data_IF_713534474931
#
_entry.id   IF_713534474931
#
_cell.length_a   1.000
_cell.length_b   1.000
_cell.length_c   1.000
_cell.angle_alpha   90.00
_cell.angle_beta   90.00
_cell.angle_gamma   90.00
#
_symmetry.space_group_name_H-M   'P 1'
#
loop_
_entity.id
_entity.type
_entity.pdbx_description
1 polymer ?
#
# COMPACT_ATOMS: atom_id res chain seq x y z
N UNK A 1 -5.90 10.09 -0.85
CA UNK A 1 -4.75 10.76 -0.48
C UNK A 1 -4.24 10.60 -2.07
N UNK A 2 -2.95 10.94 -1.72
CA UNK A 2 -1.91 11.08 -2.92
C UNK A 2 -1.90 9.67 -3.52
N UNK A 3 -1.65 8.98 -2.03
CA UNK A 3 -1.28 7.02 -2.09
C UNK A 3 -3.24 6.79 -3.11
N UNK A 4 -3.70 6.73 -2.68
CA UNK A 4 -4.81 6.25 -2.91
C UNK A 4 -5.49 6.49 -4.89
N UNK A 5 -4.90 7.83 -4.54
CA UNK A 5 -5.28 8.36 -6.49
C UNK A 5 -4.33 7.24 -6.99
N UNK A 6 -3.04 7.15 -6.89
CA UNK A 6 -2.01 6.52 -7.78
C UNK A 6 -2.30 4.63 -7.20
N UNK A 7 -2.69 4.19 -7.04
CA UNK A 7 -3.36 2.67 -6.22
C UNK A 7 -4.40 2.64 -7.59
N UNK A 8 -5.41 3.74 -7.44
CA UNK A 8 -7.00 3.59 -8.14
C UNK A 8 -6.61 4.14 -9.65
N UNK A 9 -5.00 4.73 -10.11
CA UNK A 9 -5.22 5.11 -11.44
C UNK A 9 -4.65 3.96 -11.72
N UNK A 10 -3.23 2.85 -11.12
CA UNK A 10 -2.85 1.53 -11.68
C UNK A 10 -3.49 0.78 -11.59
N UNK A 11 -5.35 0.29 -10.99
CA UNK A 11 -5.76 -0.54 -10.64
C UNK A 11 -6.62 -0.44 -11.28
N UNK A 12 -7.39 -0.83 -12.40
CA UNK A 12 -8.71 -0.13 -13.26
C UNK A 12 -9.66 -0.97 -12.16
N UNK A 13 -10.96 -0.35 -11.92
CA UNK A 13 -11.74 -0.87 -11.08
C UNK A 13 -11.48 -0.74 -9.18
N UNK A 14 -10.39 -0.26 -9.15
CA UNK A 14 -10.26 -0.25 -7.78
C UNK A 14 -10.65 0.82 -6.79
N UNK A 15 -11.37 0.89 -5.75
CA UNK A 15 -11.62 2.07 -4.75
C UNK A 15 -10.72 1.86 -3.68
N UNK A 16 -10.56 3.03 -3.32
CA UNK A 16 -9.64 3.24 -2.47
C UNK A 16 -10.02 4.65 -1.30
N UNK A 17 -10.15 4.05 -0.36
CA UNK A 17 -10.53 5.17 0.86
C UNK A 17 -8.97 5.17 2.35
N UNK A 18 -8.66 5.97 2.22
CA UNK A 18 -7.37 6.37 3.49
C UNK A 18 -8.64 6.97 4.59
N UNK A 19 -8.20 6.57 5.48
CA UNK A 19 -9.11 6.88 7.06
C UNK A 19 -8.04 7.79 8.05
N UNK A 20 -8.64 8.30 9.28
CA UNK A 20 -7.20 8.47 10.01
C UNK A 20 -7.05 7.42 10.72
N UNK A 21 -5.84 7.72 11.69
CA UNK A 21 -5.14 6.87 11.90
C UNK A 21 -4.52 5.73 11.70
N UNK A 22 -4.19 6.11 9.97
CA UNK A 22 -3.22 4.82 9.72
C UNK A 22 -4.14 3.41 8.79
N UNK A 23 -6.01 3.52 8.56
CA UNK A 23 -6.22 3.12 8.32
C UNK A 23 -6.38 3.19 6.67
N UNK A 24 -6.73 2.42 6.04
CA UNK A 24 -7.17 2.22 4.61
C UNK A 24 -8.13 0.98 4.22
N UNK A 25 -8.71 1.35 3.24
CA UNK A 25 -10.20 0.53 2.70
C UNK A 25 -9.42 0.41 1.20
N UNK A 26 -10.07 -0.72 0.67
CA UNK A 26 -9.91 -0.68 -0.78
C UNK A 26 -10.88 -1.65 -1.05
N UNK A 27 -11.98 -1.73 -2.03
CA UNK A 27 -12.86 -2.70 -2.58
C UNK A 27 -12.69 -2.64 -4.32
N UNK A 28 -12.65 -3.99 -5.06
CA UNK A 28 -12.14 -4.15 -6.25
C UNK A 28 -13.71 -4.93 -6.75
N UNK A 29 -13.71 -5.10 -8.17
CA UNK A 29 -14.81 -4.90 -9.10
C UNK A 29 -15.71 -6.31 -8.97
N UNK A 30 -14.86 -6.69 -8.38
CA UNK A 30 -15.03 -8.16 -8.21
C UNK A 30 -16.24 -8.41 -6.60
N UNK A 31 -16.24 -7.46 -6.00
CA UNK A 31 -16.78 -7.01 -4.78
C UNK A 31 -15.88 -7.24 -3.79
N UNK A 32 -14.72 -8.20 -4.13
CA UNK A 32 -13.63 -8.26 -2.83
C UNK A 32 -13.02 -7.12 -2.14
N UNK A 33 -12.69 -7.09 -0.91
CA UNK A 33 -12.31 -5.65 -0.34
C UNK A 33 -11.49 -6.31 1.13
N UNK A 34 -10.69 -4.85 1.17
CA UNK A 34 -9.84 -5.50 2.28
C UNK A 34 -9.93 -3.99 3.01
N UNK A 35 -9.53 -4.32 4.68
CA UNK A 35 -9.30 -2.90 5.19
C UNK A 35 -8.03 -3.44 6.01
N UNK A 36 -7.29 -2.47 5.74
CA UNK A 36 -5.83 -2.39 6.72
C UNK A 36 -5.40 -1.37 7.54
N UNK A 37 -4.46 -1.59 8.84
CA UNK A 37 -4.57 -0.38 9.70
C UNK A 37 -3.27 -0.63 10.17
N UNK A 38 -1.85 0.56 10.34
CA UNK A 38 -0.93 0.94 10.77
C UNK A 38 -1.12 1.49 11.90
N UNK A 39 -0.49 0.41 12.87
CA UNK A 39 -0.74 0.28 14.40
C UNK A 39 -0.01 1.67 14.89
N UNK A 40 0.81 2.33 14.21
CA UNK A 40 1.19 3.52 14.95
C UNK A 40 0.82 4.62 14.59
N UNK A 41 -0.04 4.37 13.72
CA UNK A 41 -0.27 5.26 12.60
C UNK A 41 -0.02 5.80 11.63
N UNK A 42 1.35 5.30 11.09
CA UNK A 42 1.67 6.09 10.61
C UNK A 42 2.25 5.93 8.79
N UNK A 43 2.23 6.71 7.86
CA UNK A 43 2.46 6.41 6.32
C UNK A 43 3.01 5.71 6.05
N UNK A 44 4.44 5.61 6.62
CA UNK A 44 5.75 4.87 5.95
C UNK A 44 5.35 3.20 5.49
N UNK A 45 4.85 2.24 6.27
CA UNK A 45 4.36 0.85 5.90
C UNK A 45 3.04 0.69 4.96
N UNK A 46 2.23 1.96 4.73
CA UNK A 46 1.23 1.91 3.74
C UNK A 46 0.82 1.33 2.51
N UNK A 47 1.70 2.27 1.69
CA UNK A 47 2.15 1.57 0.43
C UNK A 47 2.47 0.01 0.45
N UNK A 48 3.70 -0.17 0.87
CA UNK A 48 4.18 -0.88 0.49
C UNK A 48 3.19 -2.46 1.24
N UNK A 49 2.55 -2.74 2.32
CA UNK A 49 1.25 -3.25 2.38
C UNK A 49 0.56 -3.12 1.72
N UNK A 50 -0.16 -2.22 1.24
CA UNK A 50 -1.18 -2.11 0.26
C UNK A 50 -0.55 -2.82 -0.75
N UNK A 51 0.20 -2.95 -1.68
CA UNK A 51 0.94 -3.29 -2.74
C UNK A 51 0.92 -5.06 -2.38
N UNK A 52 1.05 -5.24 -1.46
CA UNK A 52 1.68 -6.61 -1.29
C UNK A 52 0.37 -7.79 -0.67
N UNK A 53 -0.84 -6.74 -0.24
CA UNK A 53 -2.18 -7.48 0.02
C UNK A 53 -2.89 -7.52 -1.32
N UNK A 54 -2.60 -6.08 -2.55
CA UNK A 54 -3.01 -6.25 -3.66
C UNK A 54 -2.74 -7.35 -4.82
N UNK A 55 -1.78 -7.79 -4.40
CA UNK A 55 -0.35 -9.09 -4.80
C UNK A 55 -1.15 -10.60 -4.80
N UNK A 56 -1.15 -9.87 -3.30
CA UNK A 56 -1.97 -11.56 -2.84
C UNK A 56 -3.53 -11.92 -3.57
N UNK A 57 -4.33 -10.78 -3.68
CA UNK A 57 -5.65 -11.09 -4.32
C UNK A 57 -5.32 -11.14 -5.88
N UNK A 58 -4.00 -11.33 -6.75
CA UNK A 58 -3.82 -11.76 -8.31
C UNK A 58 -3.62 -10.13 -8.94
N UNK A 59 -3.53 -9.11 -8.26
CA UNK A 59 -3.67 -8.03 -8.83
C UNK A 59 -1.85 -7.88 -9.24
N UNK A 60 -1.58 -7.02 -10.62
CA UNK A 60 -0.46 -6.62 -10.59
C UNK A 60 -0.70 -5.24 -11.64
N UNK A 61 0.50 -4.27 -11.55
CA UNK A 61 0.52 -2.89 -11.80
C UNK A 61 2.27 -2.72 -12.00
N UNK A 62 2.27 -2.09 -13.05
CA UNK A 62 3.87 -1.35 -13.58
C UNK A 62 4.76 -1.01 -12.38
N UNK A 63 3.86 -0.29 -11.98
CA UNK A 63 4.15 0.76 -10.65
C UNK A 63 4.36 -0.14 -9.28
N UNK A 64 3.92 -1.61 -9.01
CA UNK A 64 4.10 -1.92 -7.57
C UNK A 64 5.35 -2.14 -7.15
N UNK A 65 6.71 -2.54 -8.44
CA UNK A 65 7.53 -2.52 -7.71
C UNK A 65 8.24 -1.52 -7.05
N UNK A 66 7.54 -0.27 -7.36
CA UNK A 66 8.18 0.99 -7.12
C UNK A 66 7.75 1.66 -5.66
N UNK A 67 6.60 0.68 -5.64
CA UNK A 67 5.62 1.04 -4.33
C UNK A 67 5.49 -0.34 -3.25
N UNK A 68 6.17 -1.09 -3.58
CA UNK A 68 6.13 -2.28 -2.46
C UNK A 68 7.16 -1.65 -1.59
N UNK A 69 8.23 -0.13 -1.55
CA UNK A 69 8.77 -0.06 -0.85
C UNK A 69 8.89 1.27 -0.25
N UNK A 70 9.03 1.78 0.79
CA UNK A 70 9.02 3.04 1.06
C UNK A 70 10.36 4.08 1.76
N UNK A 71 11.16 4.90 1.19
CA UNK A 71 12.45 5.08 1.56
C UNK A 71 12.19 5.58 2.99
N UNK A 72 13.03 5.76 3.84
CA UNK A 72 13.18 6.16 4.92
C UNK A 72 14.79 6.94 4.63
N UNK A 73 14.15 8.82 5.16
CA UNK A 73 15.36 9.30 5.19
C UNK A 73 15.80 10.30 6.49
N UNK A 74 16.96 10.20 6.15
CA UNK A 74 17.82 10.82 7.55
C UNK A 74 18.50 12.27 7.38
N UNK A 75 17.80 13.28 7.52
CA UNK A 75 18.64 14.90 6.97
C UNK A 75 18.20 15.14 5.63
N UNK A 76 16.96 14.15 5.10
CA UNK A 76 16.96 14.12 3.84
C UNK A 76 17.46 13.44 3.02
N UNK A 77 18.51 12.85 2.97
CA UNK A 77 19.14 11.86 2.48
C UNK A 77 19.00 10.17 2.92
N UNK A 78 18.38 9.12 1.73
CA UNK A 78 18.07 7.94 1.96
C UNK A 78 19.01 7.00 2.97
N UNK A 79 18.42 6.84 3.83
CA UNK A 79 19.29 5.69 4.85
C UNK A 79 18.71 4.54 5.55
N UNK A 80 17.62 4.07 4.32
CA UNK A 80 17.25 2.79 4.32
C UNK A 80 15.62 2.68 3.79
N UNK A 81 14.98 1.30 3.98
CA UNK A 81 13.53 1.27 3.27
C UNK A 81 12.48 0.41 3.96
N UNK A 82 11.30 1.00 4.19
CA UNK A 82 10.02 -0.29 4.36
C UNK A 82 9.95 -0.82 3.70
N UNK A 83 9.98 -1.93 3.74
CA UNK A 83 9.38 -3.18 2.77
C UNK A 83 8.92 -4.52 3.72
N UNK A 84 7.54 -5.12 3.05
CA UNK A 84 7.51 -6.53 3.54
C UNK A 84 8.56 -6.95 3.97
N UNK A 85 8.40 -7.75 5.38
CA UNK A 85 8.71 -9.01 5.55
C UNK A 85 8.08 -10.33 4.47
N UNK A 86 9.10 -11.09 3.93
CA UNK A 86 8.99 -12.21 2.83
C UNK A 86 7.88 -13.18 3.68
N UNK A 87 7.59 -13.37 5.34
CA UNK A 87 6.84 -14.30 5.61
C UNK A 87 5.90 -13.96 5.92
N UNK A 88 4.92 -12.49 6.17
CA UNK A 88 3.88 -11.64 6.72
C UNK A 88 2.80 -12.25 5.82
N UNK A 89 2.60 -12.38 4.54
CA UNK A 89 1.66 -12.61 3.65
C UNK A 89 1.82 -14.21 3.02
N UNK A 90 0.62 -15.54 3.50
CA UNK A 90 0.58 -15.97 2.47
C UNK A 90 -0.38 -16.76 2.02
#
# INVERSE_FOLDING_TARGET
TRDDTRLMGAVPGLLMKGGAEGVHAAALADGSAVALKIDDGHARARMPVMVAVLRSLGLEAPEFDAWATSPVLGGGVEVGAVRLRPDVLR
#
